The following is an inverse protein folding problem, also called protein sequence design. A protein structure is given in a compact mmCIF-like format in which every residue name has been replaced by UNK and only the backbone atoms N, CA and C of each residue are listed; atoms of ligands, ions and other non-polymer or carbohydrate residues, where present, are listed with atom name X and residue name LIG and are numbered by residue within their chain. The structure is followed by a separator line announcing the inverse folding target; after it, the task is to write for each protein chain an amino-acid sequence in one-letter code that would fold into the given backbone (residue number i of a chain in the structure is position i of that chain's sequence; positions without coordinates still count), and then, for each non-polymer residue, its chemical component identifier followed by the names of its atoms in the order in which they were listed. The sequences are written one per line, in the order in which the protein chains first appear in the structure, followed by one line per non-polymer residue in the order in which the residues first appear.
data_IF_097705042581
#
_entry.id   IF_097705042581
#
_cell.length_a   1.000
_cell.length_b   1.000
_cell.length_c   1.000
_cell.angle_alpha   90.00
_cell.angle_beta   90.00
_cell.angle_gamma   90.00
#
_symmetry.space_group_name_H-M   'P 1'
#
loop_
_entity.id
_entity.type
_entity.pdbx_description
1 polymer ?
#
# COMPACT_ATOMS: atom_id res chain seq x y z
N UNK A 1 -10.00 -9.02 -29.51
CA UNK A 1 -10.82 -8.43 -30.39
C UNK A 1 -11.40 -6.99 -30.29
N UNK A 2 -10.70 -5.81 -31.16
CA UNK A 2 -10.72 -4.65 -30.39
C UNK A 2 -12.49 -4.16 -30.30
N UNK A 3 -12.18 -3.51 -29.28
CA UNK A 3 -14.12 -2.69 -28.84
C UNK A 3 -14.05 -1.95 -30.60
N UNK A 4 -15.60 -1.85 -30.90
CA UNK A 4 -16.02 -0.98 -31.54
C UNK A 4 -16.71 0.16 -30.68
N UNK A 5 -15.73 1.41 -31.47
CA UNK A 5 -15.92 2.84 -30.67
C UNK A 5 -17.50 3.23 -31.41
N UNK A 6 -18.09 2.90 -32.09
CA UNK A 6 -19.07 3.19 -33.09
C UNK A 6 -20.21 2.93 -32.38
N UNK A 7 -20.34 1.73 -31.81
CA UNK A 7 -20.73 0.74 -30.60
C UNK A 7 -20.99 1.31 -29.37
N UNK A 8 -19.70 1.55 -28.77
CA UNK A 8 -19.78 2.08 -27.53
C UNK A 8 -20.44 3.63 -27.60
N UNK A 9 -19.97 4.63 -28.60
CA UNK A 9 -21.14 5.57 -28.49
C UNK A 9 -22.84 5.43 -28.60
N UNK A 10 -23.34 4.32 -29.16
CA UNK A 10 -24.47 4.00 -29.38
C UNK A 10 -25.38 3.66 -28.19
N UNK A 11 -24.44 2.94 -27.44
CA UNK A 11 -24.37 2.22 -25.65
C UNK A 11 -24.83 3.67 -24.83
N UNK A 12 -23.65 4.66 -24.98
CA UNK A 12 -23.95 6.11 -24.40
C UNK A 12 -24.71 6.97 -24.67
N UNK A 13 -25.29 6.92 -26.03
CA UNK A 13 -25.94 7.74 -26.28
C UNK A 13 -27.64 7.32 -26.32
N UNK A 14 -28.21 6.15 -26.16
CA UNK A 14 -28.87 5.56 -25.16
C UNK A 14 -29.13 5.46 -24.02
N UNK A 15 -27.90 5.68 -23.36
CA UNK A 15 -27.84 5.77 -21.58
C UNK A 15 -28.27 7.37 -21.49
N UNK A 16 -27.60 7.93 -22.49
CA UNK A 16 -27.90 9.77 -22.15
C UNK A 16 -29.44 10.16 -22.55
N UNK A 17 -30.21 9.39 -22.41
CA UNK A 17 -31.71 9.91 -23.17
C UNK A 17 -32.66 9.70 -21.49
N UNK A 18 -32.24 10.72 -20.85
CA UNK A 18 -33.18 10.91 -19.86
C UNK A 18 -34.27 12.05 -19.76
N UNK A 19 -35.40 11.39 -19.35
CA UNK A 19 -35.90 10.02 -18.61
C UNK A 19 -36.18 9.24 -19.82
N UNK A 20 -35.79 8.14 -19.67
CA UNK A 20 -35.95 6.65 -20.17
C UNK A 20 -37.31 6.43 -20.83
N UNK A 21 -37.16 6.56 -22.06
CA UNK A 21 -38.15 6.13 -22.89
C UNK A 21 -39.12 4.87 -22.61
N UNK A 22 -40.04 4.51 -22.29
CA UNK A 22 -40.77 2.98 -22.56
C UNK A 22 -40.42 2.44 -24.04
N UNK A 23 -41.07 2.92 -24.79
CA UNK A 23 -40.52 3.23 -25.92
C UNK A 23 -38.96 2.23 -26.66
N UNK A 24 -38.22 2.76 -25.99
CA UNK A 24 -36.91 3.02 -26.42
C UNK A 24 -35.73 1.21 -25.38
N UNK A 25 -37.15 0.67 -24.70
CA UNK A 25 -36.54 -0.43 -23.35
C UNK A 25 -35.70 -1.38 -24.52
N UNK A 26 -36.56 -1.87 -25.59
CA UNK A 26 -36.09 -2.43 -27.19
C UNK A 26 -34.86 -2.43 -27.27
N UNK A 27 -34.74 -1.40 -27.85
CA UNK A 27 -33.28 -0.98 -28.19
C UNK A 27 -32.21 -1.24 -27.29
N UNK A 28 -32.51 -0.95 -25.83
CA UNK A 28 -31.57 -0.83 -25.17
C UNK A 28 -31.15 -2.89 -24.99
N UNK A 29 -32.20 -3.51 -24.45
CA UNK A 29 -32.22 -4.94 -24.46
C UNK A 29 -31.17 -5.45 -25.63
N UNK A 30 -31.80 -4.55 -27.16
CA UNK A 30 -30.95 -5.28 -27.99
C UNK A 30 -29.01 -4.87 -28.17
N UNK A 31 -28.98 -3.87 -27.41
CA UNK A 31 -27.55 -3.27 -27.25
C UNK A 31 -26.73 -4.50 -26.29
N UNK A 32 -27.57 -5.03 -24.78
CA UNK A 32 -27.48 -5.89 -24.47
C UNK A 32 -27.18 -7.14 -24.94
N UNK A 33 -28.09 -7.38 -25.82
CA UNK A 33 -27.76 -8.77 -26.62
C UNK A 33 -26.70 -9.03 -27.85
N UNK A 34 -26.22 -7.75 -28.13
CA UNK A 34 -25.38 -7.52 -28.78
C UNK A 34 -24.17 -7.55 -28.11
N UNK A 35 -23.75 -6.72 -27.27
CA UNK A 35 -22.42 -7.15 -25.95
C UNK A 35 -22.40 -8.86 -25.50
N UNK A 36 -23.61 -9.33 -25.13
CA UNK A 36 -23.38 -11.05 -24.93
C UNK A 36 -24.58 -11.72 -25.68
N UNK A 37 -24.48 -12.34 -26.57
CA UNK A 37 -25.45 -12.75 -27.45
C UNK A 37 -25.83 -14.07 -26.90
N UNK A 38 -25.27 -14.75 -26.11
CA UNK A 38 -25.04 -16.31 -25.46
C UNK A 38 -25.77 -16.40 -23.98
N UNK A 39 -26.06 -14.20 -23.51
CA UNK A 39 -26.94 -14.40 -22.33
C UNK A 39 -28.49 -14.44 -22.56
N UNK A 40 -28.79 -15.79 -21.90
CA UNK A 40 -29.95 -15.89 -21.88
C UNK A 40 -30.96 -14.97 -21.22
N UNK A 41 -30.37 -14.08 -19.92
CA UNK A 41 -30.70 -13.07 -19.34
C UNK A 41 -31.32 -12.14 -20.08
N UNK A 42 -30.38 -11.40 -21.15
CA UNK A 42 -30.45 -10.28 -21.93
C UNK A 42 -31.88 -10.87 -22.99
N UNK A 43 -31.62 -11.72 -23.44
CA UNK A 43 -32.46 -12.19 -24.42
C UNK A 43 -34.42 -12.34 -24.00
N UNK A 44 -33.85 -12.34 -22.76
CA UNK A 44 -35.60 -12.34 -21.71
C UNK A 44 -35.83 -10.86 -21.53
N UNK A 45 -34.97 -10.20 -21.41
CA UNK A 45 -34.85 -8.75 -20.85
C UNK A 45 -35.54 -8.41 -22.71
N UNK A 46 -35.37 -8.72 -23.85
CA UNK A 46 -35.56 -8.14 -24.96
C UNK A 46 -37.22 -8.68 -25.20
N UNK A 47 -37.61 -9.85 -24.78
CA UNK A 47 -39.13 -10.55 -24.47
C UNK A 47 -39.80 -9.96 -23.90
N UNK A 48 -39.34 -9.45 -22.61
CA UNK A 48 -39.92 -8.57 -21.64
C UNK A 48 -39.82 -7.27 -21.86
N UNK A 49 -39.28 -6.52 -22.70
CA UNK A 49 -38.87 -5.14 -22.89
C UNK A 49 -40.44 -4.58 -24.07
N UNK A 50 -40.73 -5.86 -24.61
CA UNK A 50 -41.93 -5.54 -25.57
C UNK A 50 -43.18 -6.00 -24.92
N UNK A 51 -43.07 -6.56 -23.97
CA UNK A 51 -44.30 -6.73 -22.89
C UNK A 51 -44.61 -5.86 -21.94
N UNK A 52 -43.56 -6.01 -20.92
CA UNK A 52 -43.39 -4.80 -19.53
C UNK A 52 -42.14 -4.33 -20.09
N UNK A 53 -41.79 -3.43 -21.08
CA UNK A 53 -40.84 -2.31 -20.58
C UNK A 53 -41.02 -1.66 -19.49
N UNK A 54 -41.99 -0.87 -18.33
CA UNK A 54 -41.76 -0.24 -17.13
C UNK A 54 -41.25 -1.63 -16.16
N UNK A 55 -41.17 -2.46 -16.07
CA UNK A 55 -40.25 -3.42 -15.16
C UNK A 55 -38.71 -4.07 -15.27
N UNK A 56 -38.49 -3.36 -16.29
CA UNK A 56 -37.28 -3.98 -17.30
C UNK A 56 -36.17 -3.18 -17.41
N UNK A 57 -36.57 -1.63 -17.99
CA UNK A 57 -36.24 -0.51 -18.33
C UNK A 57 -34.95 -0.49 -16.83
N UNK A 58 -35.04 -0.19 -15.57
CA UNK A 58 -34.12 0.30 -15.41
C UNK A 58 -32.93 -1.02 -14.92
N UNK A 59 -33.42 -2.73 -15.20
CA UNK A 59 -31.89 -3.10 -14.97
C UNK A 59 -31.30 -2.97 -16.10
N UNK A 60 -32.01 -2.88 -17.49
CA UNK A 60 -31.39 -2.67 -18.58
C UNK A 60 -30.41 -1.61 -18.63
N UNK A 61 -30.97 -0.53 -17.69
CA UNK A 61 -29.85 0.48 -17.88
C UNK A 61 -29.21 0.49 -16.85
N UNK A 62 -29.25 -0.62 -15.55
CA UNK A 62 -27.63 -0.67 -15.28
C UNK A 62 -27.27 -2.04 -15.62
N UNK A 63 -26.97 -2.91 -16.18
CA UNK A 63 -26.67 -3.86 -17.04
C UNK A 63 -26.00 -2.98 -18.45
N UNK A 64 -26.05 -2.17 -18.63
CA UNK A 64 -25.98 -1.08 -19.58
C UNK A 64 -24.45 -0.49 -19.27
N UNK A 65 -24.86 0.35 -18.13
CA UNK A 65 -24.28 0.71 -17.02
C UNK A 65 -22.75 0.17 -17.12
N UNK A 66 -23.32 -1.11 -16.26
CA UNK A 66 -22.05 -2.38 -16.22
C UNK A 66 -20.81 -2.32 -17.33
N UNK A 67 -21.63 -2.55 -18.64
CA UNK A 67 -20.76 -2.90 -19.23
C UNK A 67 -20.34 -1.84 -20.05
N UNK A 68 -21.03 -0.50 -20.26
CA UNK A 68 -20.50 0.95 -20.36
C UNK A 68 -19.05 0.90 -19.61
N UNK A 69 -18.97 0.53 -18.58
CA UNK A 69 -17.00 1.16 -17.63
C UNK A 69 -15.96 0.37 -18.38
N UNK A 70 -16.18 -0.85 -18.65
CA UNK A 70 -14.90 -1.22 -18.96
C UNK A 70 -14.46 -1.13 -20.89
N UNK A 71 -15.63 -0.77 -21.54
CA UNK A 71 -16.26 -0.54 -22.93
C UNK A 71 -15.30 1.01 -23.03
N UNK A 72 -15.32 1.45 -22.20
CA UNK A 72 -14.96 3.32 -22.50
C UNK A 72 -13.29 3.17 -22.02
N UNK A 73 -12.81 2.29 -21.46
CA UNK A 73 -11.33 1.42 -21.14
C UNK A 73 -10.95 0.65 -22.37
N UNK A 74 -11.41 0.55 -23.57
CA UNK A 74 -10.95 -0.54 -24.77
C UNK A 74 -11.15 -1.89 -24.36
N UNK A 75 -11.89 -2.05 -23.94
CA UNK A 75 -11.97 -3.77 -23.43
C UNK A 75 -13.63 -4.55 -23.86
N UNK A 76 -12.86 -6.03 -24.12
CA UNK A 76 -14.17 -6.61 -24.27
C UNK A 76 -14.72 -7.22 -23.25
N UNK A 77 -15.96 -7.64 -22.87
CA UNK A 77 -16.53 -8.97 -22.01
C UNK A 77 -16.10 -9.78 -22.65
N UNK A 78 -15.34 -10.16 -23.07
CA UNK A 78 -14.17 -12.13 -23.09
C UNK A 78 -12.95 -10.96 -22.31
N UNK A 79 -12.20 -10.21 -22.48
CA UNK A 79 -11.57 -9.71 -22.30
C UNK A 79 -11.14 -9.60 -20.63
N UNK A 80 -12.47 -8.75 -20.40
CA UNK A 80 -12.45 -8.52 -18.76
C UNK A 80 -12.86 -9.90 -18.33
N UNK A 81 -13.45 -10.86 -18.56
CA UNK A 81 -13.52 -12.36 -18.51
C UNK A 81 -12.13 -12.88 -18.18
N UNK A 82 -11.06 -12.73 -19.11
CA UNK A 82 -9.81 -13.34 -19.48
C UNK A 82 -8.76 -12.46 -18.56
N UNK A 83 -9.50 -11.06 -17.79
CA UNK A 83 -9.13 -10.39 -16.42
C UNK A 83 -9.08 -10.90 -15.50
N UNK A 84 -10.40 -11.59 -15.35
CA UNK A 84 -10.57 -12.08 -13.77
C UNK A 84 -9.81 -13.52 -13.72
N UNK A 85 -9.91 -14.16 -14.75
CA UNK A 85 -9.06 -15.40 -14.91
C UNK A 85 -7.47 -15.11 -14.34
N UNK A 86 -7.28 -14.11 -14.77
CA UNK A 86 -5.49 -14.17 -14.34
C UNK A 86 -5.56 -12.84 -13.34
N UNK A 87 -6.08 -12.47 -13.03
CA UNK A 87 -5.57 -11.20 -12.11
C UNK A 87 -5.80 -11.97 -10.31
N UNK A 88 -6.87 -12.76 -10.21
CA UNK A 88 -7.31 -13.87 -9.26
C UNK A 88 -6.05 -14.77 -8.89
N UNK A 89 -5.67 -15.67 -9.46
CA UNK A 89 -4.59 -16.52 -9.21
C UNK A 89 -3.20 -15.80 -9.33
N UNK A 90 -3.00 -14.50 -9.94
CA UNK A 90 -1.73 -13.83 -9.63
C UNK A 90 -1.59 -13.09 -7.83
N UNK A 91 -3.05 -12.73 -7.48
CA UNK A 91 -3.10 -11.83 -6.24
C UNK A 91 -2.87 -13.13 -5.32
N UNK A 92 -3.54 -13.97 -5.39
CA UNK A 92 -3.54 -15.51 -4.74
C UNK A 92 -1.99 -15.98 -4.82
N UNK A 93 -1.02 -15.99 -5.74
CA UNK A 93 0.07 -16.02 -5.52
C UNK A 93 1.06 -15.56 -4.73
N UNK A 94 0.61 -14.03 -4.87
CA UNK A 94 1.05 -13.30 -4.26
C UNK A 94 1.17 -13.49 -2.72
N UNK A 95 -0.36 -13.32 -2.23
CA UNK A 95 -0.39 -14.06 -0.48
C UNK A 95 0.14 -15.12 -0.14
N UNK A 96 -0.12 -16.45 -1.01
CA UNK A 96 1.15 -17.44 -0.94
C UNK A 96 2.16 -17.15 -0.57
N UNK A 97 2.96 -16.37 -1.35
CA UNK A 97 4.61 -16.27 -1.38
C UNK A 97 4.55 -15.16 0.06
N UNK A 98 3.95 -14.58 0.80
CA UNK A 98 3.80 -14.33 2.42
C UNK A 98 3.91 -12.38 2.33
N UNK A 99 3.81 -11.83 3.34
CA UNK A 99 3.85 -10.50 3.88
C UNK A 99 5.20 -10.04 3.95
N UNK A 100 5.87 -8.87 3.61
CA UNK A 100 6.77 -7.95 4.12
C UNK A 100 7.06 -7.71 5.38
N UNK A 101 7.36 -7.85 6.33
CA UNK A 101 7.97 -7.73 7.79
C UNK A 101 7.52 -6.34 8.20
N UNK A 102 6.71 -6.30 9.00
CA UNK A 102 6.78 -4.74 9.49
C UNK A 102 7.09 -4.90 10.64
N UNK A 103 7.73 -3.65 11.18
CA UNK A 103 8.00 -3.72 12.93
C UNK A 103 7.18 -4.06 14.26
N UNK A 104 5.83 -3.65 13.49
CA UNK A 104 4.64 -4.23 14.38
C UNK A 104 4.49 -5.77 14.52
N UNK A 105 5.16 -7.13 13.64
CA UNK A 105 4.60 -8.36 13.55
C UNK A 105 4.73 -8.86 14.86
N UNK A 106 3.96 -9.57 15.21
CA UNK A 106 3.70 -10.45 16.29
C UNK A 106 4.23 -11.70 15.88
N UNK A 107 5.34 -12.32 16.28
CA UNK A 107 6.18 -13.12 15.65
C UNK A 107 5.63 -14.48 15.83
N UNK A 108 4.95 -15.22 15.51
CA UNK A 108 5.24 -17.09 16.04
C UNK A 108 5.86 -17.94 15.01
N UNK A 109 6.80 -18.99 15.78
CA UNK A 109 7.17 -20.11 15.00
C UNK A 109 6.35 -20.95 14.10
N UNK A 110 6.02 -21.01 13.06
CA UNK A 110 5.41 -22.76 12.63
C UNK A 110 6.17 -23.94 12.89
N UNK A 111 5.55 -24.86 12.55
CA UNK A 111 5.65 -26.31 12.69
C UNK A 111 7.01 -26.52 11.98
N UNK A 112 7.86 -25.78 11.28
CA UNK A 112 9.21 -26.24 10.55
C UNK A 112 10.34 -25.02 11.63
N UNK A 113 9.78 -23.99 11.85
CA UNK A 113 10.23 -23.37 13.29
C UNK A 113 11.00 -21.90 12.16
N UNK A 114 9.94 -21.79 10.95
CA UNK A 114 10.14 -20.35 10.36
C UNK A 114 8.96 -19.59 11.22
N UNK A 115 9.59 -18.29 11.36
CA UNK A 115 8.81 -16.83 11.23
C UNK A 115 7.55 -16.47 10.58
N UNK A 116 5.84 -16.97 11.05
CA UNK A 116 4.99 -16.81 11.00
C UNK A 116 4.46 -15.59 11.03
N UNK A 117 3.49 -14.85 10.78
CA UNK A 117 2.59 -13.44 11.13
C UNK A 117 0.99 -14.61 11.34
N UNK A 118 0.49 -14.26 12.92
CA UNK A 118 -0.52 -14.95 12.94
C UNK A 118 -1.71 -14.34 12.19
N UNK A 119 -2.24 -14.81 11.45
CA UNK A 119 -3.79 -13.69 10.86
C UNK A 119 -4.86 -13.96 11.88
N UNK A 120 -5.18 -12.79 12.46
CA UNK A 120 -6.79 -12.64 12.84
C UNK A 120 -8.26 -12.31 11.59
N UNK A 121 -7.70 -13.64 11.37
CA UNK A 121 -8.94 -13.86 10.08
C UNK A 121 -10.46 -13.88 11.56
N UNK A 122 -11.01 -13.15 11.01
CA UNK A 122 -12.85 -12.84 11.48
C UNK A 122 -13.37 -13.65 10.40
N UNK A 123 -13.20 -15.62 10.78
CA UNK A 123 -13.75 -16.17 9.86
C UNK A 123 -15.22 -16.61 10.39
N UNK A 124 -15.88 -15.80 9.94
CA UNK A 124 -17.47 -16.37 9.67
C UNK A 124 -17.29 -18.18 9.14
N UNK A 125 -17.62 -19.04 9.74
CA UNK A 125 -17.42 -20.85 9.58
C UNK A 125 -15.78 -21.46 9.54
N UNK A 126 -15.99 -22.05 10.88
CA UNK A 126 -15.58 -23.71 11.28
C UNK A 126 -14.49 -23.94 10.98
N UNK A 127 -13.13 -23.02 11.07
CA UNK A 127 -11.90 -23.62 11.19
C UNK A 127 -11.22 -22.96 12.59
N UNK A 128 -11.27 -23.55 13.43
CA UNK A 128 -10.70 -23.17 15.13
C UNK A 128 -9.35 -23.36 14.68
N UNK A 129 -8.70 -23.70 13.39
CA UNK A 129 -6.95 -23.66 13.57
C UNK A 129 -6.46 -22.20 12.86
N UNK A 130 -5.50 -21.22 13.25
CA UNK A 130 -5.28 -20.28 13.24
C UNK A 130 -4.18 -20.10 12.06
N UNK A 131 -4.70 -19.06 11.29
CA UNK A 131 -4.20 -19.64 9.78
C UNK A 131 -2.89 -18.46 9.77
N UNK A 132 -1.38 -19.00 9.51
CA UNK A 132 -0.29 -18.44 9.12
C UNK A 132 0.32 -18.08 7.80
N UNK A 133 0.22 -16.29 8.02
CA UNK A 133 1.07 -16.24 6.81
C UNK A 133 2.97 -15.95 6.68
N UNK A 134 3.42 -16.37 5.80
CA UNK A 134 4.74 -16.30 5.92
C UNK A 134 5.30 -15.02 5.88
N UNK A 135 6.29 -14.59 6.94
CA UNK A 135 7.05 -13.33 6.43
C UNK A 135 7.85 -13.22 5.95
N UNK A 136 8.26 -12.04 4.93
CA UNK A 136 8.96 -12.26 4.23
C UNK A 136 10.38 -11.65 4.93
N UNK A 137 11.47 -11.61 4.94
CA UNK A 137 12.53 -11.03 5.57
C UNK A 137 12.88 -9.45 4.72
N UNK A 138 13.44 -8.52 5.26
CA UNK A 138 14.23 -7.64 4.85
C UNK A 138 15.61 -8.20 4.67
N UNK A 139 16.36 -7.50 3.42
CA UNK A 139 17.76 -7.59 2.66
C UNK A 139 18.47 -7.19 4.02
N UNK A 140 19.44 -7.56 4.61
CA UNK A 140 21.09 -7.29 5.37
C UNK A 140 21.61 -5.99 5.76
N UNK A 141 21.47 -4.94 4.45
CA UNK A 141 21.74 -4.12 3.87
C UNK A 141 20.74 -2.89 3.85
N UNK A 142 19.36 -3.40 4.05
CA UNK A 142 18.15 -2.70 4.09
C UNK A 142 18.25 -1.01 5.20
N UNK A 143 18.89 -0.91 6.10
CA UNK A 143 19.37 0.22 6.93
C UNK A 143 20.14 1.00 6.08
N UNK A 144 21.00 0.83 5.46
CA UNK A 144 21.93 1.71 4.55
C UNK A 144 21.13 1.82 3.44
N UNK A 145 20.49 1.31 3.18
CA UNK A 145 19.93 2.26 2.05
C UNK A 145 18.95 3.35 1.93
N UNK A 146 18.70 4.03 1.44
CA UNK A 146 18.34 5.49 1.38
C UNK A 146 16.83 5.37 1.25
N UNK A 147 16.68 6.27 2.34
CA UNK A 147 15.34 6.21 3.01
C UNK A 147 14.06 6.29 1.81
N UNK A 148 13.86 6.85 0.94
CA UNK A 148 12.77 6.22 0.03
C UNK A 148 12.80 5.04 -0.72
N UNK A 149 14.20 4.27 -0.53
CA UNK A 149 13.66 2.79 -0.82
C UNK A 149 13.72 2.19 0.26
N UNK A 150 13.82 2.18 1.41
CA UNK A 150 13.58 1.62 2.64
C UNK A 150 12.07 1.38 2.87
N UNK A 151 11.77 3.08 2.58
CA UNK A 151 10.08 3.06 2.73
C UNK A 151 9.30 2.23 1.61
N UNK A 152 10.12 1.99 0.56
CA UNK A 152 9.42 1.10 -0.59
C UNK A 152 9.03 0.00 -0.11
N UNK A 153 9.29 -0.62 1.09
CA UNK A 153 9.28 -2.02 2.28
C UNK A 153 8.35 -2.18 2.90
N UNK A 154 8.09 -0.77 3.52
CA UNK A 154 6.40 -0.39 4.40
C UNK A 154 5.95 -0.17 3.50
N UNK A 155 5.66 0.36 2.27
CA UNK A 155 4.33 0.30 1.69
C UNK A 155 4.38 -0.71 1.38
N UNK A 156 4.81 -1.56 1.02
CA UNK A 156 4.76 -2.72 0.00
C UNK A 156 3.87 -3.62 1.30
N UNK A 157 4.35 -3.77 2.48
CA UNK A 157 3.57 -3.86 3.58
C UNK A 157 2.58 -4.17 3.83
N UNK A 158 2.01 -2.40 3.34
CA UNK A 158 0.62 -2.16 3.46
C UNK A 158 -0.11 -2.41 2.42
N UNK A 159 0.51 -2.26 1.19
CA UNK A 159 -0.19 -2.41 0.02
C UNK A 159 -1.06 -3.81 -0.07
N UNK A 160 0.26 -4.69 0.57
CA UNK A 160 -0.14 -6.02 0.69
C UNK A 160 -1.28 -6.55 1.23
N UNK A 161 -1.71 -5.58 2.17
CA UNK A 161 -3.01 -5.46 3.52
C UNK A 161 -4.49 -5.10 2.81
N UNK A 162 -3.86 -4.39 1.87
CA UNK A 162 -5.05 -3.87 0.87
C UNK A 162 -5.01 -4.81 -0.48
N UNK A 163 -4.05 -5.13 -0.85
CA UNK A 163 -4.26 -6.22 -1.70
C UNK A 163 -5.19 -7.49 -1.22
N UNK A 164 -5.01 -7.79 0.30
CA UNK A 164 -5.56 -8.82 0.48
C UNK A 164 -6.65 -8.98 1.07
N UNK A 165 -7.08 -7.82 1.20
CA UNK A 165 -8.66 -7.51 1.64
C UNK A 165 -9.17 -7.14 0.28
N UNK A 166 -8.91 -6.50 -0.48
CA UNK A 166 -9.69 -6.85 -1.86
C UNK A 166 -10.00 -7.48 -2.78
N UNK A 167 -8.73 -9.03 -2.80
CA UNK A 167 -8.77 -10.07 -2.95
C UNK A 167 -10.03 -10.92 -2.09
N UNK A 168 -10.02 -10.90 -0.90
CA UNK A 168 -11.17 -11.58 0.14
C UNK A 168 -12.43 -10.60 -0.49
N UNK A 169 -13.00 -9.79 -0.83
CA UNK A 169 -13.89 -9.03 -1.31
C UNK A 169 -14.37 -9.60 -2.42
N UNK A 170 -12.98 -9.52 -3.71
CA UNK A 170 -13.40 -10.39 -4.69
C UNK A 170 -14.09 -11.45 -4.70
N UNK A 171 -13.47 -12.26 -3.56
CA UNK A 171 -13.67 -14.04 -3.53
C UNK A 171 -15.38 -14.08 -2.86
N UNK A 172 -15.55 -12.98 -2.16
CA UNK A 172 -17.16 -12.93 -1.63
C UNK A 172 -17.71 -12.45 -2.43
N UNK A 173 -18.09 -12.23 -3.67
CA UNK A 173 -18.52 -11.74 -5.11
C UNK A 173 -18.23 -12.74 -6.11
N UNK A 174 -17.52 -13.86 -5.65
CA UNK A 174 -17.91 -14.86 -6.92
C UNK A 174 -18.62 -15.18 -7.60
N UNK A 175 -19.99 -15.50 -7.08
CA UNK A 175 -21.32 -15.44 -7.90
C UNK A 175 -21.66 -14.48 -8.78
N UNK A 176 -21.22 -13.54 -8.89
CA UNK A 176 -21.08 -11.97 -9.68
C UNK A 176 -20.40 -12.48 -10.74
N UNK A 177 -20.90 -12.12 -12.04
CA UNK A 177 -20.25 -11.83 -13.59
C UNK A 177 -19.24 -10.77 -13.21
N UNK A 178 -17.98 -11.35 -14.35
CA UNK A 178 -16.67 -9.85 -14.54
C UNK A 178 -17.21 -8.96 -14.34
N UNK A 179 -18.33 -8.53 -15.37
CA UNK A 179 -18.62 -7.42 -16.06
C UNK A 179 -18.80 -6.58 -14.42
N UNK A 180 -19.64 -6.74 -13.51
CA UNK A 180 -20.29 -6.16 -12.06
C UNK A 180 -18.42 -6.13 -11.31
N UNK A 181 -17.50 -7.15 -11.80
CA UNK A 181 -16.47 -7.07 -10.60
C UNK A 181 -15.51 -6.50 -11.00
N UNK A 182 -15.72 -5.89 -12.46
CA UNK A 182 -14.58 -4.95 -13.14
C UNK A 182 -13.98 -4.11 -12.51
N UNK A 183 -14.16 -2.65 -11.92
CA UNK A 183 -13.71 -1.66 -11.29
C UNK A 183 -12.79 -2.58 -10.27
N UNK A 184 -12.88 -3.21 -9.48
CA UNK A 184 -11.99 -4.29 -7.90
C UNK A 184 -10.99 -5.02 -9.24
N UNK A 185 -11.50 -5.57 -9.90
CA UNK A 185 -10.19 -6.53 -10.96
C UNK A 185 -9.18 -5.61 -11.41
N UNK A 186 -9.54 -4.42 -11.92
CA UNK A 186 -8.60 -3.60 -12.40
C UNK A 186 -7.65 -2.72 -11.25
N UNK A 187 -8.40 -2.21 -10.04
CA UNK A 187 -7.64 -2.23 -8.94
C UNK A 187 -6.75 -3.48 -8.22
N UNK A 188 -7.42 -4.67 -8.04
CA UNK A 188 -6.30 -5.44 -7.66
C UNK A 188 -5.03 -5.58 -8.65
N UNK A 189 -5.11 -6.04 -10.16
CA UNK A 189 -4.57 -5.61 -10.83
C UNK A 189 -3.57 -4.42 -11.30
N UNK A 190 -3.88 -3.37 -10.69
CA UNK A 190 -2.94 -2.49 -10.57
C UNK A 190 -1.98 -2.10 -9.21
N UNK A 191 -2.57 -2.85 -8.08
CA UNK A 191 -2.25 -2.43 -7.21
C UNK A 191 -0.82 -3.77 -7.14
N UNK A 192 -1.22 -4.99 -7.67
CA UNK A 192 -0.42 -6.23 -7.96
C UNK A 192 0.71 -5.58 -8.73
N UNK A 193 0.61 -4.78 -9.87
CA UNK A 193 1.98 -4.71 -10.43
C UNK A 193 2.75 -3.51 -9.81
N UNK A 194 1.73 -2.69 -8.84
CA UNK A 194 2.47 -1.29 -8.05
C UNK A 194 3.63 -2.28 -7.08
N UNK A 195 3.02 -3.45 -6.41
CA UNK A 195 4.00 -4.19 -5.37
C UNK A 195 4.96 -4.26 -5.96
N UNK A 196 4.96 -5.29 -7.12
CA UNK A 196 5.82 -5.98 -8.06
C UNK A 196 7.15 -5.06 -8.24
N UNK A 197 6.56 -3.69 -8.79
CA UNK A 197 7.53 -2.93 -9.10
C UNK A 197 8.13 -2.26 -8.06
N UNK A 198 7.09 -1.89 -6.84
CA UNK A 198 8.77 -1.84 -5.83
C UNK A 198 9.52 -2.12 -4.86
N UNK A 199 8.94 -4.03 -5.15
CA UNK A 199 9.31 -4.49 -4.62
C UNK A 199 11.07 -5.12 -5.61
N UNK A 200 10.69 -4.78 -7.06
CA UNK A 200 11.76 -4.98 -7.83
C UNK A 200 13.12 -3.44 -7.43
N UNK A 201 12.17 -2.50 -7.56
CA UNK A 201 13.02 -1.29 -7.41
C UNK A 201 13.52 -1.20 -5.84
N UNK A 202 13.23 -1.94 -4.57
CA UNK A 202 13.99 -2.01 -3.39
C UNK A 202 14.96 -3.51 -3.86
N UNK A 203 14.56 -4.40 -4.61
CA UNK A 203 15.80 -5.34 -4.68
C UNK A 203 16.96 -4.96 -5.81
N UNK A 204 16.69 -4.27 -6.51
CA UNK A 204 18.00 -3.15 -7.28
C UNK A 204 18.87 -2.19 -6.77
N UNK A 205 18.21 -1.60 -5.42
CA UNK A 205 18.42 -0.43 -4.86
C UNK A 205 20.48 -0.97 -4.58
N UNK A 206 21.12 -0.22 -4.30
CA UNK A 206 22.58 -0.35 -4.30
C UNK A 206 22.95 0.93 -3.14
N UNK A 207 23.87 0.39 -2.42
CA UNK A 207 24.14 1.35 -1.30
C UNK A 207 24.92 2.13 -2.03
N UNK A 208 24.58 3.35 -2.18
CA UNK A 208 25.90 4.35 -2.89
C UNK A 208 26.85 4.68 -1.98
N UNK A 209 27.60 4.11 -1.85
CA UNK A 209 29.15 4.53 -0.87
C UNK A 209 30.07 5.89 -1.94
N UNK A 210 29.80 6.04 -2.77
CA UNK A 210 30.96 6.82 -3.59
C UNK A 210 30.68 7.58 -4.62
N UNK A 211 30.00 9.15 -4.43
CA UNK A 211 30.57 10.03 -5.04
C UNK A 211 29.85 10.46 -6.62
N UNK A 212 29.51 12.02 -6.88
CA UNK A 212 28.52 12.45 -7.48
C UNK A 212 28.44 12.67 -8.88
N UNK A 213 27.30 12.55 -9.69
CA UNK A 213 26.72 13.44 -10.65
C UNK A 213 25.97 14.16 -10.27
N UNK A 214 25.92 15.24 -11.35
CA UNK A 214 25.39 16.50 -11.24
C UNK A 214 24.46 16.26 -12.59
N UNK A 215 23.39 16.90 -12.00
CA UNK A 215 22.76 17.77 -12.59
C UNK A 215 22.54 19.14 -12.42
N UNK A 216 22.93 20.08 -12.65
CA UNK A 216 22.30 21.65 -12.57
C UNK A 216 22.05 22.07 -11.45
N UNK A 217 22.36 22.65 -11.09
CA UNK A 217 22.26 23.94 -9.55
C UNK A 217 20.94 24.65 -9.65
N UNK A 218 20.01 23.77 -8.36
CA UNK A 218 19.07 24.60 -7.76
C UNK A 218 18.67 23.32 -6.81
N UNK A 219 18.46 23.33 -5.27
CA UNK A 219 18.00 22.85 -4.33
C UNK A 219 18.36 21.82 -3.58
N UNK A 220 19.89 22.67 -2.95
CA UNK A 220 20.38 21.90 -1.92
C UNK A 220 19.92 22.64 -0.49
N UNK A 221 18.42 23.31 -0.42
CA UNK A 221 17.90 23.93 0.77
C UNK A 221 16.43 22.86 1.16
N UNK A 222 16.75 21.77 -0.10
CA UNK A 222 14.84 20.99 0.08
C UNK A 222 15.46 19.64 0.53
N UNK A 223 16.62 19.18 0.23
CA UNK A 223 17.41 17.93 0.70
C UNK A 223 17.27 17.87 2.30
N UNK A 224 18.32 18.95 2.65
CA UNK A 224 18.54 19.07 4.06
C UNK A 224 17.24 19.20 4.68
N UNK A 225 16.03 20.15 4.36
CA UNK A 225 14.93 19.91 5.02
C UNK A 225 14.15 18.79 5.21
N UNK A 226 14.05 18.35 4.04
CA UNK A 226 13.60 16.71 3.86
C UNK A 226 14.38 15.88 5.32
N UNK A 227 15.70 15.98 5.31
CA UNK A 227 16.63 14.83 6.58
C UNK A 227 15.80 15.38 7.78
N UNK A 228 16.28 16.97 7.32
CA UNK A 228 15.77 17.63 9.04
C UNK A 228 14.01 16.55 9.84
N UNK A 229 13.42 16.85 8.59
CA UNK A 229 11.77 16.70 9.01
C UNK A 229 12.16 15.25 9.52
N UNK A 230 12.43 14.27 8.52
CA UNK A 230 12.43 12.64 8.78
C UNK A 230 13.34 12.69 10.35
N UNK A 231 14.36 13.37 10.65
CA UNK A 231 15.14 12.92 11.82
C UNK A 231 14.09 13.32 13.14
N UNK A 232 12.92 14.74 13.27
CA UNK A 232 12.27 15.10 13.71
C UNK A 232 11.03 14.18 14.13
N UNK A 233 10.30 14.07 12.86
CA UNK A 233 9.41 11.96 13.12
C UNK A 233 10.02 10.98 13.33
N UNK A 234 11.17 10.52 13.24
CA UNK A 234 11.57 9.28 14.04
C UNK A 234 12.17 9.43 15.60
N UNK A 235 12.19 10.75 15.70
CA UNK A 235 12.52 11.39 17.55
C UNK A 235 11.02 11.06 17.99
N UNK A 236 10.33 11.98 17.54
CA UNK A 236 9.20 11.57 18.08
C UNK A 236 8.23 10.07 17.95
N UNK A 237 8.88 9.79 17.28
CA UNK A 237 7.74 8.42 16.93
C UNK A 237 8.23 7.25 18.26
N UNK A 238 9.78 7.10 18.43
CA UNK A 238 10.88 6.62 19.21
C UNK A 238 10.81 7.07 20.80
N UNK A 239 10.34 8.45 20.95
CA UNK A 239 10.64 8.56 22.60
C UNK A 239 9.76 7.51 23.20
N UNK A 240 8.30 7.31 22.77
CA UNK A 240 8.10 6.54 23.50
C UNK A 240 8.04 5.47 23.90
N UNK A 241 9.23 4.68 23.23
CA UNK A 241 9.35 3.55 22.97
C UNK A 241 10.90 3.40 24.17
N UNK A 242 11.90 4.15 23.69
CA UNK A 242 13.00 4.92 24.70
C UNK A 242 12.50 4.72 26.08
N UNK A 243 11.60 5.85 26.24
CA UNK A 243 11.36 5.84 27.33
C UNK A 243 10.71 4.25 28.47
N UNK A 244 10.16 3.54 27.44
CA UNK A 244 9.79 2.36 27.98
C UNK A 244 10.96 1.45 28.39
N UNK A 245 11.54 1.47 27.52
CA UNK A 245 13.12 1.01 27.61
C UNK A 245 13.79 1.37 28.53
N UNK A 246 14.13 2.58 29.16
CA UNK A 246 14.57 3.13 29.65
C UNK A 246 14.13 2.30 31.52
N UNK A 247 12.97 2.48 31.61
CA UNK A 247 12.22 1.95 32.83
C UNK A 247 12.46 0.70 32.87
N UNK A 248 12.28 0.04 31.70
CA UNK A 248 12.59 -1.58 31.80
C UNK A 248 14.33 -1.97 32.28
N UNK A 249 15.02 -1.15 31.71
CA UNK A 249 16.36 -0.83 32.16
C UNK A 249 16.17 -0.58 33.51
N UNK A 250 16.40 0.17 34.24
CA UNK A 250 16.01 0.79 35.57
C UNK A 250 15.43 -0.22 36.58
N UNK A 251 14.22 -1.34 36.36
CA UNK A 251 13.74 -1.75 36.80
C UNK A 251 15.35 -3.16 37.98
N UNK A 252 15.00 -3.41 38.74
CA UNK A 252 15.41 -4.69 39.11
C UNK A 252 14.87 -6.01 38.46
N UNK A 253 16.03 -6.45 37.33
CA UNK A 253 15.47 -7.81 36.35
C UNK A 253 15.85 -7.59 35.04
N UNK A 254 16.54 -6.52 34.19
CA UNK A 254 17.04 -6.06 33.38
C UNK A 254 17.44 -7.45 32.91
N UNK A 255 16.99 -7.20 31.71
CA UNK A 255 18.02 -8.81 30.63
C UNK A 255 19.04 -8.02 30.27
N UNK A 256 19.77 -8.73 29.73
CA UNK A 256 21.27 -8.41 28.86
C UNK A 256 20.55 -7.93 27.83
N UNK A 257 19.57 -8.65 27.22
CA UNK A 257 18.57 -8.13 25.48
C UNK A 257 18.32 -7.18 26.09
N UNK A 258 17.90 -6.28 26.75
CA UNK A 258 16.97 -5.10 27.27
C UNK A 258 18.10 -4.10 27.16
N UNK A 259 18.99 -4.27 27.67
CA UNK A 259 20.23 -3.19 27.53
C UNK A 259 20.69 -2.86 26.78
N UNK A 260 20.76 -3.92 25.77
CA UNK A 260 21.17 -3.93 24.41
C UNK A 260 20.18 -3.13 23.29
N UNK A 261 18.93 -3.07 23.77
CA UNK A 261 18.02 -2.57 22.52
C UNK A 261 17.37 -1.51 23.05
N UNK A 262 18.07 -0.88 24.10
CA UNK A 262 18.34 0.24 25.11
C UNK A 262 19.07 1.26 24.52
N UNK A 263 20.84 0.48 24.72
CA UNK A 263 21.79 1.00 23.64
C UNK A 263 21.83 0.80 22.25
N UNK A 264 21.06 0.26 21.46
CA UNK A 264 21.01 0.25 20.39
C UNK A 264 20.35 1.57 19.61
N UNK A 265 18.83 1.64 20.59
CA UNK A 265 17.87 2.74 20.16
C UNK A 265 18.62 4.44 20.12
N UNK A 266 19.20 4.20 21.17
CA UNK A 266 19.55 5.50 21.83
C UNK A 266 21.15 6.09 20.69
N UNK A 267 21.40 5.18 20.69
CA UNK A 267 22.45 5.40 19.28
C UNK A 267 22.22 5.77 18.73
N UNK A 268 20.60 5.15 18.00
CA UNK A 268 20.20 5.37 16.49
C UNK A 268 19.29 6.81 16.87
N UNK A 269 18.78 7.00 17.45
CA UNK A 269 18.23 8.46 18.15
C UNK A 269 19.32 9.96 18.04
N UNK A 270 20.27 9.68 18.86
CA UNK A 270 21.33 10.35 18.52
C UNK A 270 21.95 10.40 17.08
N UNK A 271 22.24 9.29 16.52
CA UNK A 271 22.48 9.95 15.10
C UNK A 271 21.14 10.82 14.20
N UNK A 272 20.23 10.88 14.87
CA UNK A 272 19.16 11.59 14.08
C UNK A 272 18.99 13.00 14.69
N UNK A 273 19.81 13.42 15.86
CA UNK A 273 19.96 14.52 16.89
C UNK A 273 20.73 15.23 15.89
N UNK A 274 22.19 14.54 16.04
CA UNK A 274 23.04 14.90 14.86
C UNK A 274 23.00 15.11 13.85
N UNK A 275 22.12 14.74 13.04
CA UNK A 275 21.91 15.54 11.59
C UNK A 275 21.14 16.05 11.54
N UNK A 276 20.04 16.49 12.48
CA UNK A 276 19.34 17.87 12.70
C UNK A 276 20.42 18.99 13.28
N UNK A 277 21.61 18.62 13.89
CA UNK A 277 22.47 19.44 14.32
C UNK A 277 23.39 20.06 13.01
N UNK A 278 23.72 19.00 12.09
CA UNK A 278 24.83 19.66 11.08
C UNK A 278 23.83 20.16 10.11
N UNK A 279 22.22 19.89 10.20
CA UNK A 279 22.16 20.82 9.51
C UNK A 279 21.12 22.43 9.54
N UNK A 280 21.56 22.54 10.99
CA UNK A 280 21.43 23.69 11.95
C UNK A 280 19.74 24.16 12.05
N UNK A 281 19.27 23.16 12.22
CA UNK A 281 17.86 23.41 12.52
C UNK A 281 17.47 23.26 14.10
N UNK A 282 16.22 24.00 14.43
CA UNK A 282 16.15 24.04 15.43
C UNK A 282 15.16 23.13 16.33
N UNK A 283 14.76 22.27 17.11
CA UNK A 283 14.74 21.22 17.92
C UNK A 283 13.58 21.90 19.16
N UNK A 284 12.12 21.87 19.20
CA UNK A 284 11.24 22.51 19.81
C UNK A 284 11.76 21.78 21.10
N UNK A 285 11.81 22.96 22.07
CA UNK A 285 11.86 22.95 23.82
C UNK A 285 11.71 21.88 24.43
N UNK A 286 10.38 21.72 24.23
CA UNK A 286 9.25 20.44 24.81
C UNK A 286 10.26 18.84 24.41
N UNK A 287 10.60 18.94 23.11
CA UNK A 287 10.56 17.65 22.86
C UNK A 287 12.38 17.68 22.64
N UNK A 288 13.29 19.08 23.01
CA UNK A 288 14.91 18.98 23.35
C UNK A 288 14.66 18.42 25.62
N UNK A 289 13.63 18.61 25.94
CA UNK A 289 13.71 18.34 27.72
C UNK A 289 13.57 16.83 27.60
N UNK A 290 12.34 16.45 26.58
CA UNK A 290 12.19 15.04 27.15
C UNK A 290 13.08 14.09 26.62
N UNK A 291 13.78 14.37 25.14
CA UNK A 291 14.86 13.92 24.84
C UNK A 291 16.49 13.77 25.73
N UNK A 292 17.08 15.05 26.40
CA UNK A 292 17.76 14.85 27.27
C UNK A 292 17.38 14.06 28.55
N UNK A 293 16.51 14.32 29.05
CA UNK A 293 15.41 13.44 30.48
C UNK A 293 15.71 12.04 30.17
N UNK A 294 16.08 11.40 28.57
CA UNK A 294 15.74 9.95 28.22
C UNK A 294 17.70 9.53 28.08
N UNK A 295 18.67 10.74 27.64
CA UNK A 295 19.54 10.18 27.93
C UNK A 295 20.49 10.49 26.51
N UNK A 296 19.87 11.29 25.58
CA UNK A 296 20.30 12.67 24.48
C UNK A 296 21.22 13.19 24.55
N UNK A 297 22.43 13.40 24.44
CA UNK A 297 23.34 14.73 24.19
C UNK A 297 22.70 15.26 22.96
N UNK A 298 23.40 16.87 23.41
CA UNK A 298 22.92 17.66 22.90
C UNK A 298 23.96 19.29 22.37
N UNK A 299 25.24 18.34 22.82
CA UNK A 299 26.60 19.00 23.41
C UNK A 299 27.03 19.88 22.43
N UNK A 300 27.11 21.74 22.47
CA UNK A 300 27.89 22.64 21.96
C UNK A 300 28.76 22.64 22.22
N UNK A 301 29.97 22.34 20.79
CA UNK A 301 30.82 22.06 20.59
C UNK A 301 31.35 23.69 20.17
N UNK A 302 31.61 24.66 20.98
CA UNK A 302 32.33 25.97 21.28
C UNK A 302 33.59 25.40 21.31
N UNK A 303 34.67 25.61 20.09
CA UNK A 303 35.79 25.45 20.02
C UNK A 303 35.96 26.89 20.39
N UNK A 304 36.85 26.67 22.22
CA UNK A 304 37.59 27.34 22.64
C UNK A 304 39.50 27.70 22.29
N UNK A 305 39.27 28.06 21.11
CA UNK A 305 40.27 28.60 20.47
C UNK A 305 40.86 30.31 21.04
N UNK A 306 41.53 30.01 22.62
CA UNK A 306 42.23 31.36 22.99
C UNK A 306 43.29 30.58 23.03
N UNK A 307 44.30 31.02 22.15
CA UNK A 307 46.02 30.76 22.60
C UNK A 307 46.63 32.15 23.47
N UNK A 308 47.25 31.72 24.47
CA UNK A 308 48.61 32.06 24.22
C UNK A 308 48.46 34.02 25.17
N UNK A 309 49.01 34.02 26.47
CA UNK A 309 49.95 35.25 26.69
C UNK A 309 49.89 36.04 27.88
N UNK A 310 50.74 35.40 28.86
CA UNK A 310 51.32 36.94 29.80
C UNK A 310 50.58 37.65 31.24
N UNK A 311 51.98 37.47 32.01
CA UNK A 311 51.91 38.07 33.36
C UNK A 311 51.20 37.45 34.30
N UNK A 312 51.55 37.17 35.92
CA UNK A 312 52.86 37.93 36.17
C UNK A 312 53.88 36.57 37.43
#
# INVERSE_FOLDING_TARGET
MNVDPKFTKEIQEWLNQEPFPLDSASAGASLLLRIAPRNQAYARFLSLSLQRPEAIIDKIVYELKQHLKYRLDGLTLDEVNLLDKEVIPSAEKLLDNGKPAADDDALLLDTENKPVIPLQVNISDDSEKPCFVRQLGRREDHDKLPEEVQQLWVDNGNLYKDIKALFEELKAMNDLPSCQRYDKLQLLASMDAKYFKQMAAYDEAVVDTTTPTTPSTENTETTLDNSVNSARSYLSKNQSKLATLKLAVEGEGASDSDRAAFTDLLAKMQQRVDTIRKAGAVIGDDLRTSLVALGLSFDDKQENTTESETAE
#
